data_IF_695879231321
#
_entry.id   IF_695879231321
#
_cell.length_a   1.000
_cell.length_b   1.000
_cell.length_c   1.000
_cell.angle_alpha   90.00
_cell.angle_beta   90.00
_cell.angle_gamma   90.00
#
_symmetry.space_group_name_H-M   'P 1'
#
loop_
_entity.id
_entity.type
_entity.pdbx_description
1 polymer ?
#
# COMPACT_ATOMS: atom_id res chain seq x y z
N UNK A 1 26.29 2.79 12.93
CA UNK A 1 24.77 2.64 12.11
C UNK A 1 24.18 3.41 12.56
N UNK A 2 23.69 4.40 11.70
CA UNK A 2 22.45 5.29 11.46
C UNK A 2 21.38 5.05 12.11
N UNK A 3 20.73 5.67 13.13
CA UNK A 3 19.72 4.73 13.52
C UNK A 3 18.22 4.80 12.37
N UNK A 4 17.63 3.75 11.80
CA UNK A 4 17.19 3.53 10.59
C UNK A 4 15.79 4.37 11.93
N UNK A 5 15.46 5.70 11.19
CA UNK A 5 14.48 5.98 11.16
C UNK A 5 13.32 5.63 9.70
N UNK A 6 12.21 4.91 10.56
CA UNK A 6 11.09 4.87 9.50
C UNK A 6 9.86 5.54 10.16
N UNK A 7 9.13 6.22 9.10
CA UNK A 7 7.80 6.62 9.73
C UNK A 7 6.39 5.82 9.16
N UNK A 8 5.61 5.45 9.64
CA UNK A 8 4.83 5.02 9.30
C UNK A 8 3.15 5.92 9.49
N UNK A 9 2.10 5.80 8.57
CA UNK A 9 0.89 6.49 7.88
C UNK A 9 -0.01 5.40 7.71
N UNK A 10 -1.53 5.42 8.06
CA UNK A 10 -2.46 5.12 7.86
C UNK A 10 -3.16 5.91 7.49
N UNK A 11 -3.65 5.90 6.35
CA UNK A 11 -4.97 7.61 5.85
C UNK A 11 -6.05 6.48 4.90
N UNK A 12 -7.62 6.50 5.52
CA UNK A 12 -8.61 6.30 4.61
C UNK A 12 -9.57 7.36 4.50
N UNK A 13 -10.38 7.24 3.59
CA UNK A 13 -11.74 8.03 2.98
C UNK A 13 -12.49 8.35 4.21
N UNK A 14 -12.07 8.33 5.39
CA UNK A 14 -12.93 8.89 6.78
C UNK A 14 -11.69 9.73 7.52
N UNK A 15 -12.02 10.66 7.89
CA UNK A 15 -11.27 11.28 8.78
C UNK A 15 -11.18 10.55 10.24
N UNK A 16 -10.48 9.71 10.49
CA UNK A 16 -10.69 9.29 12.28
C UNK A 16 -9.54 9.05 12.56
N UNK A 17 -9.67 9.66 13.72
CA UNK A 17 -8.63 9.07 15.19
C UNK A 17 -8.22 7.83 15.64
N UNK A 18 -7.31 6.77 15.59
CA UNK A 18 -7.04 5.54 16.11
C UNK A 18 -7.91 4.47 15.81
N UNK A 19 -7.30 3.21 16.55
CA UNK A 19 -7.54 1.58 15.69
C UNK A 19 -8.73 1.41 15.05
N UNK A 20 -8.33 0.81 13.96
CA UNK A 20 -9.34 -0.17 13.34
C UNK A 20 -10.15 1.34 12.54
N UNK A 21 -9.51 2.39 11.84
CA UNK A 21 -9.52 2.84 10.78
C UNK A 21 -10.38 2.58 9.49
N UNK A 22 -11.96 3.06 9.86
CA UNK A 22 -13.01 2.68 9.50
C UNK A 22 -12.71 3.28 7.75
N UNK A 23 -12.81 2.36 6.75
CA UNK A 23 -12.60 2.58 5.59
C UNK A 23 -14.03 2.38 4.26
N UNK A 24 -14.34 3.42 4.24
CA UNK A 24 -15.66 2.76 2.80
C UNK A 24 -15.36 2.04 1.73
N UNK A 25 -14.62 2.80 0.96
CA UNK A 25 -13.58 2.27 -0.27
C UNK A 25 -12.71 2.69 -0.83
N UNK A 26 -12.04 3.10 0.27
CA UNK A 26 -10.16 3.36 -0.03
C UNK A 26 -9.32 3.66 1.43
N UNK A 27 -8.47 3.48 1.46
CA UNK A 27 -7.19 3.62 2.47
C UNK A 27 -5.91 3.01 1.69
N UNK A 28 -5.06 3.80 2.27
CA UNK A 28 -3.30 3.29 1.90
C UNK A 28 -2.80 3.67 3.33
N UNK A 29 -1.68 2.58 3.38
CA UNK A 29 -0.41 2.73 4.12
C UNK A 29 0.85 2.56 3.38
N UNK A 30 1.67 4.14 4.06
CA UNK A 30 2.51 5.27 3.47
C UNK A 30 3.51 4.50 4.62
N UNK A 31 4.73 4.31 3.91
CA UNK A 31 5.81 3.88 4.60
C UNK A 31 7.22 4.84 4.11
N UNK A 32 7.91 6.24 5.43
CA UNK A 32 9.13 6.44 4.84
C UNK A 32 10.30 6.18 5.64
N UNK A 33 10.95 5.42 4.59
CA UNK A 33 12.23 5.23 5.00
C UNK A 33 13.45 5.84 4.58
N UNK A 34 14.15 7.06 4.86
CA UNK A 34 15.42 7.27 4.55
C UNK A 34 14.70 8.60 3.50
N UNK A 35 15.22 8.05 2.27
CA UNK A 35 14.89 8.81 0.88
C UNK A 35 13.65 8.20 0.00
N UNK A 36 13.24 6.76 0.69
CA UNK A 36 12.12 6.25 0.04
C UNK A 36 10.49 6.24 0.53
N UNK A 37 9.86 6.30 -0.53
CA UNK A 37 8.38 5.82 0.00
C UNK A 37 7.56 5.16 -0.48
N UNK A 38 7.27 4.18 0.39
CA UNK A 38 6.62 2.99 0.14
C UNK A 38 5.12 2.90 0.62
N UNK A 39 3.77 3.12 -0.94
CA UNK A 39 2.90 3.58 -0.41
C UNK A 39 1.87 1.82 -0.76
N UNK A 40 0.89 1.38 0.24
CA UNK A 40 0.48 0.37 -0.50
C UNK A 40 -1.28 1.16 -0.05
N UNK A 41 -1.73 1.15 -1.61
CA UNK A 41 -2.96 1.68 -1.79
C UNK A 41 -4.22 0.19 -1.81
N UNK A 42 -5.63 0.39 -1.38
CA UNK A 42 -6.48 -0.37 -1.24
C UNK A 42 -7.64 0.38 -1.53
N UNK A 43 -7.94 0.36 -2.55
CA UNK A 43 -9.55 0.82 -3.08
C UNK A 43 -10.78 -0.27 -3.69
N UNK A 44 -11.92 -0.01 -3.36
CA UNK A 44 -13.11 -0.83 -3.22
C UNK A 44 -14.23 -0.24 -4.02
N UNK A 45 -13.89 -0.39 -5.74
CA UNK A 45 -14.80 0.58 -6.72
C UNK A 45 -16.10 -1.00 -7.09
N UNK A 46 -16.04 -1.39 -7.84
CA UNK A 46 -16.52 -2.71 -8.61
C UNK A 46 -15.84 -3.92 -8.03
N UNK A 47 -14.59 -3.84 -8.43
CA UNK A 47 -13.62 -4.93 -7.69
C UNK A 47 -12.51 -4.62 -6.70
N UNK A 48 -12.47 -5.27 -5.90
CA UNK A 48 -10.95 -4.88 -4.99
C UNK A 48 -9.67 -4.35 -5.93
N UNK A 49 -9.50 -2.88 -5.93
CA UNK A 49 -7.80 -2.30 -6.49
C UNK A 49 -7.22 -2.63 -5.58
N UNK A 50 -5.67 -3.03 -5.82
CA UNK A 50 -4.39 -2.66 -5.27
C UNK A 50 -3.78 -2.08 -5.79
N UNK A 51 -3.13 -0.92 -5.50
CA UNK A 51 -2.01 -0.06 -5.58
C UNK A 51 -0.37 0.04 -4.61
N UNK A 52 0.68 -0.37 -5.58
CA UNK A 52 1.92 0.02 -4.96
C UNK A 52 2.75 1.00 -5.41
N UNK A 53 3.34 1.93 -4.59
CA UNK A 53 4.08 2.80 -4.97
C UNK A 53 5.06 2.99 -4.81
N UNK A 54 6.57 2.72 -5.01
CA UNK A 54 7.53 3.28 -4.59
C UNK A 54 8.56 4.54 -5.29
N UNK A 55 8.59 5.09 -4.29
CA UNK A 55 9.09 6.55 -4.26
C UNK A 55 7.56 6.95 -5.30
N UNK A 56 7.99 8.32 -5.91
CA UNK A 56 7.22 8.90 -6.51
C UNK A 56 6.31 8.30 -7.81
N UNK A 57 6.60 6.71 -8.07
CA UNK A 57 6.19 6.21 -9.54
C UNK A 57 5.53 5.25 -8.48
N UNK A 58 3.89 5.27 -9.48
CA UNK A 58 3.03 3.81 -9.15
C UNK A 58 3.52 2.35 -9.49
N UNK A 59 4.39 1.62 -8.94
CA UNK A 59 5.22 0.70 -9.28
C UNK A 59 4.21 -0.45 -9.84
N UNK A 60 2.78 -1.01 -9.34
CA UNK A 60 2.24 -1.77 -9.85
C UNK A 60 0.48 -1.01 -8.88
N UNK A 61 -0.74 -1.49 -10.19
CA UNK A 61 -1.63 -0.99 -9.94
C UNK A 61 -2.31 -2.14 -10.75
N UNK A 62 -3.60 -2.85 -9.92
CA UNK A 62 -4.87 -3.41 -10.42
C UNK A 62 -5.80 -4.43 -9.96
N UNK A 63 -5.99 -5.38 -9.99
CA UNK A 63 -7.22 -5.90 -9.50
C UNK A 63 -6.73 -6.74 -7.79
N UNK A 64 -7.10 -7.14 -6.90
CA UNK A 64 -6.58 -8.07 -5.98
C UNK A 64 -6.34 -9.41 -6.60
N UNK A 65 -6.68 -10.03 -7.06
CA UNK A 65 -6.76 -11.22 -8.35
C UNK A 65 -5.53 -11.48 -9.12
N UNK A 66 -5.33 -10.31 -10.03
CA UNK A 66 -3.83 -9.76 -10.18
C UNK A 66 -2.78 -10.17 -9.27
N UNK A 67 -3.07 -9.00 -8.70
CA UNK A 67 -1.91 -9.01 -7.32
C UNK A 67 -1.18 -10.40 -6.91
N UNK A 68 -2.83 -10.96 -6.71
CA UNK A 68 -2.04 -12.87 -6.31
C UNK A 68 -1.66 -13.60 -7.12
N UNK A 69 -1.94 -13.43 -8.53
CA UNK A 69 -1.25 -14.13 -9.70
C UNK A 69 0.55 -13.50 -9.48
N UNK A 70 0.49 -12.19 -9.58
CA UNK A 70 2.08 -11.26 -9.51
C UNK A 70 2.98 -11.86 -8.34
N UNK A 71 2.43 -11.89 -7.65
CA UNK A 71 3.17 -12.64 -5.94
C UNK A 71 3.42 -13.99 -6.19
N UNK A 72 2.29 -14.78 -6.84
CA UNK A 72 2.72 -16.07 -7.00
C UNK A 72 3.78 -16.55 -7.93
N UNK A 73 3.87 -15.49 -9.34
CA UNK A 73 4.93 -15.91 -10.26
C UNK A 73 6.21 -15.85 -9.52
N UNK A 74 6.02 -14.34 -8.78
CA UNK A 74 7.57 -13.62 -8.04
C UNK A 74 8.04 -14.81 -6.80
N UNK A 75 7.37 -15.12 -6.54
CA UNK A 75 7.69 -16.77 -5.18
C UNK A 75 8.34 -17.22 -5.97
N UNK A 76 7.97 -17.88 -6.93
CA UNK A 76 8.58 -19.45 -7.66
C UNK A 76 9.77 -18.69 -8.13
N UNK A 77 10.59 -17.31 -8.53
CA UNK A 77 11.75 -16.91 -8.88
C UNK A 77 12.76 -16.55 -8.27
N UNK A 78 12.13 -16.56 -6.32
CA UNK A 78 13.43 -16.73 -5.50
C UNK A 78 13.84 -18.01 -5.70
#
# INVERSE_FOLDING_TARGET
>A
MDDIRMTGELRTDLDCEVTGLPAQRWGEAVFKVQNEEIVLEISVEKDVIVGVMLGEEAAWRGTLKGFKLLLKEASKRK
#
